data_IF_696490973020
#
_entry.id   IF_696490973020
#
_cell.length_a   1.000
_cell.length_b   1.000
_cell.length_c   1.000
_cell.angle_alpha   90.00
_cell.angle_beta   90.00
_cell.angle_gamma   90.00
#
_symmetry.space_group_name_H-M   'P 1'
#
loop_
_entity.id
_entity.type
_entity.pdbx_description
1 polymer ?
#
# COMPACT_ATOMS: atom_id res chain seq x y z
N UNK A 1 5.98 -4.54 -33.46
CA UNK A 1 7.24 -3.71 -32.75
C UNK A 1 7.14 -2.30 -32.23
N UNK A 2 7.03 -1.75 -33.33
CA UNK A 2 6.98 0.14 -32.47
C UNK A 2 6.33 0.15 -31.64
N UNK A 3 4.77 -0.51 -31.44
CA UNK A 3 4.00 0.08 -30.39
C UNK A 3 4.47 -0.57 -29.05
N UNK A 4 4.51 -1.54 -29.27
CA UNK A 4 5.19 -2.29 -28.04
C UNK A 4 6.47 -1.66 -27.07
N UNK A 5 7.52 -1.07 -28.00
CA UNK A 5 8.47 -0.18 -27.57
C UNK A 5 8.31 1.00 -27.17
N UNK A 6 7.12 1.39 -26.86
CA UNK A 6 7.14 2.83 -26.74
C UNK A 6 5.94 2.90 -25.74
N UNK A 7 5.36 1.81 -25.73
CA UNK A 7 4.42 1.16 -24.31
C UNK A 7 5.47 1.14 -23.39
N UNK A 8 6.78 0.28 -23.20
CA UNK A 8 7.62 -0.20 -22.74
C UNK A 8 8.56 1.15 -22.03
N UNK A 9 8.48 2.00 -22.58
CA UNK A 9 9.50 3.15 -22.59
C UNK A 9 8.57 4.00 -21.80
N UNK A 10 7.22 4.61 -22.11
CA UNK A 10 6.51 5.40 -21.33
C UNK A 10 6.36 4.29 -19.71
N UNK A 11 6.60 3.06 -19.84
CA UNK A 11 6.18 2.19 -18.28
C UNK A 11 7.38 2.74 -17.20
N UNK A 12 9.04 2.78 -18.40
CA UNK A 12 10.28 2.67 -17.45
C UNK A 12 10.29 4.09 -17.09
N UNK A 13 9.50 5.18 -18.12
CA UNK A 13 9.55 6.84 -17.45
C UNK A 13 8.45 7.08 -16.18
N UNK A 14 7.41 6.48 -16.28
CA UNK A 14 6.81 6.50 -15.14
C UNK A 14 6.86 6.09 -14.04
N UNK A 15 7.89 4.70 -14.03
CA UNK A 15 8.40 4.05 -12.80
C UNK A 15 9.92 5.08 -12.25
N UNK A 16 10.60 5.45 -13.18
CA UNK A 16 11.66 6.33 -12.98
C UNK A 16 10.65 7.98 -11.93
N UNK A 17 9.97 8.41 -12.54
CA UNK A 17 9.27 9.68 -12.41
C UNK A 17 8.94 9.15 -10.70
N UNK A 18 8.36 8.17 -10.64
CA UNK A 18 7.53 7.90 -9.34
C UNK A 18 8.50 7.17 -8.34
N UNK A 19 9.54 6.81 -8.82
CA UNK A 19 11.06 6.33 -7.54
C UNK A 19 11.06 7.83 -7.30
N UNK A 20 11.78 9.24 -7.85
CA UNK A 20 12.12 10.29 -7.72
C UNK A 20 11.06 11.57 -6.55
N UNK A 21 9.87 10.80 -6.88
CA UNK A 21 8.78 11.20 -5.88
C UNK A 21 8.32 10.69 -4.50
N UNK A 22 9.02 9.12 -4.30
CA UNK A 22 8.84 8.70 -3.37
C UNK A 22 10.17 8.26 -2.91
N UNK A 23 11.42 8.44 -3.04
CA UNK A 23 12.90 8.34 -2.70
C UNK A 23 13.60 9.51 -2.66
N UNK A 24 14.48 9.27 -1.64
CA UNK A 24 15.07 10.16 -1.10
C UNK A 24 16.68 9.52 -2.15
N UNK A 25 17.01 10.80 -2.70
CA UNK A 25 18.30 10.32 -3.79
C UNK A 25 19.12 9.38 -3.42
N UNK A 26 19.63 9.02 -2.00
CA UNK A 26 20.54 7.94 -1.24
C UNK A 26 19.57 6.35 -1.22
N UNK A 27 18.39 6.51 -1.16
CA UNK A 27 17.71 5.45 -1.49
C UNK A 27 17.74 5.13 -3.03
N UNK A 28 17.39 6.05 -3.56
CA UNK A 28 17.07 5.65 -5.29
C UNK A 28 18.68 4.97 -5.69
N UNK A 29 20.15 5.44 -5.81
CA UNK A 29 21.24 5.05 -5.43
C UNK A 29 21.30 3.66 -5.05
N UNK A 30 21.10 3.19 -3.67
CA UNK A 30 20.61 1.89 -3.03
C UNK A 30 20.13 1.05 -4.25
N UNK A 31 18.64 1.65 -4.33
CA UNK A 31 18.00 0.61 -5.63
C UNK A 31 18.69 0.18 -6.39
N UNK A 32 19.51 1.19 -7.21
CA UNK A 32 19.96 0.47 -8.36
C UNK A 32 21.42 -0.26 -8.25
N UNK A 33 21.90 0.15 -6.79
CA UNK A 33 23.07 -0.61 -6.59
C UNK A 33 23.14 -2.19 -5.65
N UNK A 34 22.03 -1.78 -4.93
CA UNK A 34 22.26 -3.25 -3.76
C UNK A 34 21.32 -4.31 -4.37
N UNK A 35 22.19 -5.12 -5.06
CA UNK A 35 22.09 -6.22 -5.51
C UNK A 35 21.91 -7.37 -4.60
N UNK A 36 21.89 -7.26 -3.13
CA UNK A 36 21.06 -8.51 -2.67
C UNK A 36 19.78 -8.42 -2.69
N UNK A 37 18.92 -9.21 -3.18
CA UNK A 37 17.53 -9.50 -3.12
C UNK A 37 17.68 -10.77 -3.13
N UNK A 38 16.95 -11.65 -1.99
CA UNK A 38 16.51 -12.89 -2.27
C UNK A 38 15.15 -13.20 -2.81
N UNK A 39 15.81 -14.29 -3.69
CA UNK A 39 14.94 -15.04 -4.91
C UNK A 39 14.05 -15.76 -4.38
N UNK A 40 12.81 -15.32 -4.33
CA UNK A 40 11.23 -15.86 -3.78
C UNK A 40 10.92 -16.57 -5.16
N UNK A 41 10.50 -17.79 -4.46
CA UNK A 41 9.95 -18.64 -5.38
C UNK A 41 8.53 -19.10 -4.71
N UNK A 42 7.28 -18.62 -5.68
CA UNK A 42 6.42 -19.02 -5.51
C UNK A 42 5.89 -19.95 -6.35
N UNK A 43 5.16 -21.26 -5.12
CA UNK A 43 5.10 -22.66 -5.84
C UNK A 43 3.51 -21.89 -6.51
N UNK A 44 2.85 -22.95 -7.85
CA UNK A 44 2.32 -23.04 -8.17
C UNK A 44 0.78 -21.92 -7.83
N UNK A 45 0.18 -21.21 -8.48
CA UNK A 45 -1.29 -20.62 -7.42
C UNK A 45 -2.06 -21.75 -7.05
N UNK A 46 -1.89 -21.05 -5.89
CA UNK A 46 -2.63 -21.25 -4.59
C UNK A 46 -4.11 -20.64 -5.55
N UNK A 47 -5.13 -21.32 -6.06
CA UNK A 47 -6.06 -20.40 -6.06
C UNK A 47 -7.31 -20.24 -5.25
N UNK A 48 -6.65 -20.07 -4.07
CA UNK A 48 -7.70 -19.47 -2.87
C UNK A 48 -8.80 -18.63 -3.18
N UNK A 49 -9.82 -19.06 -3.15
CA UNK A 49 -10.86 -18.08 -3.45
C UNK A 49 -10.99 -16.83 -2.44
N UNK A 50 -10.42 -15.62 -3.55
CA UNK A 50 -10.34 -14.30 -2.58
C UNK A 50 -11.96 -13.67 -2.48
N UNK A 51 -12.50 -13.98 -1.26
CA UNK A 51 -13.53 -13.05 -1.03
C UNK A 51 -13.83 -11.09 -1.70
N UNK A 52 -14.80 -11.96 -2.67
CA UNK A 52 -14.70 -10.51 -3.56
C UNK A 52 -16.30 -9.64 -2.85
N UNK A 53 -15.84 -8.08 -2.20
CA UNK A 53 -17.03 -7.65 -2.19
C UNK A 53 -17.80 -7.12 -3.10
N UNK A 54 -19.27 -6.69 -2.98
CA UNK A 54 -19.72 -6.04 -3.75
C UNK A 54 -19.53 -4.29 -3.27
N UNK A 55 -19.60 -3.72 -4.36
CA UNK A 55 -19.12 -2.36 -4.80
C UNK A 55 -20.74 -1.78 -4.81
N UNK A 56 -20.75 -0.78 -3.81
CA UNK A 56 -22.15 -0.07 -3.87
C UNK A 56 -21.77 1.41 -3.78
N UNK A 57 -22.96 2.00 -4.38
CA UNK A 57 -23.17 3.68 -4.95
C UNK A 57 -22.57 4.12 -3.48
N UNK A 58 -21.60 4.57 -3.04
CA UNK A 58 -21.21 5.41 -1.87
C UNK A 58 -20.72 6.85 -2.26
N UNK A 59 -21.56 8.03 -1.52
CA UNK A 59 -21.04 9.25 -1.90
C UNK A 59 -19.55 9.55 -0.58
N UNK A 60 -18.87 9.61 -1.75
CA UNK A 60 -17.13 9.90 -1.05
C UNK A 60 -17.26 11.76 -0.86
N UNK A 61 -16.57 12.13 0.21
CA UNK A 61 -16.59 13.56 0.15
C UNK A 61 -14.82 13.99 0.14
N UNK A 62 -14.56 14.55 -0.24
CA UNK A 62 -12.90 14.90 -0.77
C UNK A 62 -12.22 14.91 0.29
N UNK A 63 -12.01 13.99 1.14
CA UNK A 63 -11.53 13.61 2.31
C UNK A 63 -10.44 12.69 1.81
N UNK A 64 -8.90 12.90 2.12
CA UNK A 64 -8.37 11.66 1.68
C UNK A 64 -8.07 10.71 2.82
N UNK A 65 -7.16 9.48 2.62
CA UNK A 65 -7.24 8.46 3.38
C UNK A 65 -5.55 7.91 3.41
N UNK A 66 -5.58 7.57 4.71
CA UNK A 66 -4.17 7.21 5.06
C UNK A 66 -4.23 5.46 5.46
N UNK A 67 -3.46 4.74 4.37
CA UNK A 67 -3.59 3.94 4.92
C UNK A 67 -2.18 2.92 5.37
N UNK A 68 -1.56 3.01 6.26
CA UNK A 68 -0.20 2.34 7.47
C UNK A 68 -0.62 0.99 7.24
N UNK A 69 0.43 0.50 6.01
CA UNK A 69 0.36 -0.97 5.78
C UNK A 69 1.14 -1.95 6.56
N UNK A 70 1.16 -3.20 6.83
CA UNK A 70 1.61 -4.08 7.52
C UNK A 70 3.34 -3.72 7.73
N UNK A 71 3.67 -3.07 6.40
CA UNK A 71 4.86 -2.75 6.59
C UNK A 71 5.18 -1.32 7.67
N UNK A 72 4.06 -0.47 7.28
CA UNK A 72 4.73 0.66 7.87
C UNK A 72 3.81 0.38 9.76
N UNK A 73 3.64 -0.50 10.00
CA UNK A 73 3.08 -0.14 11.20
C UNK A 73 4.16 -0.21 12.23
N UNK A 74 5.66 -1.14 12.46
CA UNK A 74 6.54 -1.10 12.57
C UNK A 74 7.16 0.52 12.83
N UNK A 75 6.52 1.66 11.75
CA UNK A 75 6.75 3.11 12.03
C UNK A 75 5.16 3.91 12.02
N UNK A 76 4.40 3.13 12.93
CA UNK A 76 3.48 3.57 13.32
C UNK A 76 3.59 5.76 13.88
N UNK A 77 4.26 5.41 15.29
CA UNK A 77 4.84 6.55 15.96
C UNK A 77 5.35 7.97 14.74
N UNK A 78 6.10 7.24 14.23
CA UNK A 78 6.98 8.02 13.06
C UNK A 78 6.25 8.85 12.18
N UNK A 79 5.02 8.00 11.66
CA UNK A 79 4.10 8.37 10.73
C UNK A 79 3.09 9.30 11.15
N UNK A 80 2.56 9.35 12.72
CA UNK A 80 1.68 9.68 13.52
C UNK A 80 2.35 10.89 13.75
N UNK A 81 3.94 11.25 14.18
CA UNK A 81 4.73 12.43 14.53
C UNK A 81 4.57 13.20 13.19
N UNK A 82 4.59 12.99 11.87
CA UNK A 82 4.66 13.56 10.53
C UNK A 82 3.26 14.34 10.22
N UNK A 83 2.38 13.52 10.65
CA UNK A 83 0.85 14.10 10.36
C UNK A 83 0.73 15.42 11.18
N UNK A 84 1.41 15.21 12.87
CA UNK A 84 1.61 16.29 13.96
C UNK A 84 1.89 17.35 13.48
N UNK A 85 3.31 17.41 12.90
CA UNK A 85 3.87 18.06 12.00
C UNK A 85 3.75 19.06 11.61
N UNK A 86 2.50 18.67 10.85
CA UNK A 86 1.93 18.86 9.72
C UNK A 86 0.64 19.79 10.19
N UNK A 87 0.32 19.94 10.98
CA UNK A 87 -1.01 20.00 12.02
C UNK A 87 -2.20 19.44 11.11
N UNK A 88 -1.95 17.96 10.78
CA UNK A 88 -3.07 17.14 10.31
C UNK A 88 -3.61 16.51 11.31
N UNK A 89 -5.02 16.50 11.35
CA UNK A 89 -5.67 15.84 12.30
C UNK A 89 -6.06 14.60 11.82
N UNK A 90 -6.32 13.54 12.59
CA UNK A 90 -7.03 11.92 11.79
C UNK A 90 -8.02 12.46 12.73
N UNK A 91 -9.53 12.55 11.78
CA UNK A 91 -10.26 12.42 12.05
C UNK A 91 -11.19 11.11 12.49
N UNK A 92 -10.50 9.72 12.00
CA UNK A 92 -11.27 8.75 12.49
C UNK A 92 -10.36 7.81 11.99
N UNK A 93 -9.81 6.28 13.00
CA UNK A 93 -9.34 5.31 12.40
C UNK A 93 -9.84 3.95 12.72
N UNK A 94 -9.80 3.13 11.33
CA UNK A 94 -10.08 1.72 11.67
C UNK A 94 -9.00 0.57 11.51
N UNK A 95 -8.93 0.01 12.70
CA UNK A 95 -7.79 -1.27 12.31
C UNK A 95 -8.48 -2.51 11.51
N UNK A 96 -7.85 -2.78 10.83
CA UNK A 96 -8.09 -3.86 9.63
C UNK A 96 -7.20 -4.80 10.40
N UNK A 97 -8.07 -6.32 10.24
CA UNK A 97 -7.38 -7.42 11.29
C UNK A 97 -7.12 -8.37 9.55
N UNK A 98 -7.88 -8.33 8.64
CA UNK A 98 -7.60 -9.07 7.50
C UNK A 98 -6.94 -8.04 6.31
N UNK A 99 -5.32 -8.19 6.48
CA UNK A 99 -5.14 -6.83 5.31
C UNK A 99 -5.21 -7.57 3.83
N UNK A 100 -4.82 -8.53 3.58
CA UNK A 100 -4.85 -9.88 2.39
C UNK A 100 -6.25 -9.21 1.67
N UNK A 101 -7.54 -9.66 2.33
CA UNK A 101 -8.77 -9.19 2.04
C UNK A 101 -9.31 -8.21 2.05
N UNK A 102 -8.85 -7.12 2.69
CA UNK A 102 -8.18 -5.90 2.35
C UNK A 102 -7.95 -5.37 1.15
N UNK A 103 -6.71 -5.92 0.64
CA UNK A 103 -5.92 -5.11 -0.28
C UNK A 103 -6.49 -5.83 -1.68
N UNK A 104 -7.17 -6.92 -1.69
CA UNK A 104 -7.43 -8.01 -2.75
C UNK A 104 -9.09 -6.76 -3.36
N UNK A 105 -9.62 -6.19 -2.68
CA UNK A 105 -11.03 -5.64 -2.88
C UNK A 105 -10.33 -4.39 -3.15
N UNK A 106 -9.70 -3.67 -2.70
CA UNK A 106 -9.27 -2.17 -3.03
C UNK A 106 -8.27 -1.67 -4.06
N UNK A 107 -6.88 -2.75 -4.13
CA UNK A 107 -6.25 -2.50 -4.71
C UNK A 107 -7.05 -3.22 -6.47
N UNK A 108 -7.88 -3.66 -6.18
CA UNK A 108 -8.67 -4.07 -8.11
C UNK A 108 -7.77 -3.87 -9.47
N UNK A 109 -7.31 -2.92 -9.56
CA UNK A 109 -6.21 -2.58 -10.44
C UNK A 109 -4.79 -3.59 -10.83
N UNK A 110 -4.63 -4.24 -9.58
CA UNK A 110 -3.49 -5.00 -9.07
C UNK A 110 -3.36 -6.39 -9.46
N UNK A 111 -2.94 -7.21 -10.24
CA UNK A 111 -2.67 -8.37 -10.48
C UNK A 111 -2.76 -9.37 -9.39
N UNK A 112 -3.97 -10.16 -9.54
CA UNK A 112 -3.89 -11.44 -8.23
C UNK A 112 -2.29 -11.70 -7.85
N UNK A 113 -1.35 -12.17 -9.03
CA UNK A 113 -0.34 -12.46 -9.02
C UNK A 113 0.60 -11.52 -8.19
N UNK A 114 0.70 -10.30 -8.29
CA UNK A 114 1.30 -9.44 -7.80
C UNK A 114 0.73 -9.23 -5.84
N UNK A 115 -0.33 -9.43 -5.84
CA UNK A 115 -0.81 -9.53 -4.61
C UNK A 115 -0.65 -10.50 -3.66
N UNK A 116 -0.41 -11.64 -4.41
CA UNK A 116 0.17 -12.66 -4.20
C UNK A 116 1.80 -12.93 -3.49
N UNK A 117 2.43 -12.12 -4.42
CA UNK A 117 3.87 -11.83 -3.93
C UNK A 117 3.72 -11.14 -2.95
N UNK A 118 3.14 -10.11 -2.85
CA UNK A 118 3.46 -9.10 -1.71
C UNK A 118 2.65 -9.81 -0.35
N UNK A 119 1.41 -10.78 -0.16
CA UNK A 119 1.11 -11.27 0.64
C UNK A 119 2.36 -12.08 1.19
N UNK A 120 3.22 -12.86 -0.07
CA UNK A 120 4.50 -13.76 0.59
C UNK A 120 5.65 -13.03 0.99
N UNK A 121 5.35 -12.07 0.63
CA UNK A 121 7.07 -10.75 1.42
C UNK A 121 6.18 -10.46 2.79
N UNK A 122 5.33 -10.24 2.74
CA UNK A 122 4.60 -9.33 4.29
C UNK A 122 4.54 -10.55 5.03
N UNK A 123 4.73 -12.22 4.67
CA UNK A 123 4.83 -13.35 5.54
C UNK A 123 5.94 -13.25 5.95
N UNK A 124 6.94 -13.63 5.34
CA UNK A 124 8.27 -13.79 5.29
C UNK A 124 9.34 -12.39 5.97
N UNK A 125 8.87 -11.21 5.57
CA UNK A 125 9.65 -10.30 6.51
C UNK A 125 9.14 -9.28 7.31
N UNK A 126 7.51 -9.40 7.84
CA UNK A 126 6.44 -8.58 8.29
C UNK A 126 5.66 -9.61 8.83
N UNK A 127 6.07 -10.74 9.51
CA UNK A 127 5.23 -11.84 9.85
C UNK A 127 4.37 -11.49 11.02
N UNK A 128 4.82 -10.31 11.98
CA UNK A 128 4.68 -9.66 13.02
C UNK A 128 3.11 -8.81 13.09
N UNK A 129 3.09 -7.94 11.85
CA UNK A 129 1.69 -7.12 11.24
C UNK A 129 1.37 -7.45 10.14
N UNK A 130 1.91 -8.56 9.56
CA UNK A 130 1.39 -9.30 8.05
C UNK A 130 -0.27 -9.03 7.73
N UNK A 131 -1.20 -9.12 9.03
CA UNK A 131 -2.62 -9.58 8.84
C UNK A 131 -2.91 -7.91 8.64
N UNK A 132 -2.27 -6.64 9.38
CA UNK A 132 -3.40 -5.85 10.50
C UNK A 132 -2.65 -4.69 9.45
N UNK A 133 -3.52 -3.59 9.17
CA UNK A 133 -3.17 -2.38 9.02
C UNK A 133 -4.09 -1.43 9.54
N UNK A 134 -3.86 -0.20 9.41
CA UNK A 134 -4.53 1.64 9.50
C UNK A 134 -5.04 1.91 8.82
N UNK A 135 -6.17 2.40 8.51
CA UNK A 135 -6.72 3.27 7.73
C UNK A 135 -6.80 4.42 8.48
N UNK A 136 -6.46 5.83 7.97
CA UNK A 136 -6.96 6.71 8.86
C UNK A 136 -7.38 7.82 7.99
N UNK A 137 -8.28 8.12 8.65
CA UNK A 137 -9.40 9.22 7.78
C UNK A 137 -9.02 11.27 8.80
N UNK A 138 -8.08 11.66 7.61
CA UNK A 138 -7.57 12.71 7.85
C UNK A 138 -8.10 14.12 6.99
N UNK A 139 -8.15 15.25 8.29
CA UNK A 139 -8.68 16.53 7.73
C UNK A 139 -8.27 17.20 6.31
N UNK A 140 -7.68 16.63 5.34
CA UNK A 140 -6.74 17.21 4.28
C UNK A 140 -7.82 16.60 2.92
N UNK A 141 -7.58 17.14 2.04
CA UNK A 141 -8.01 17.06 0.53
C UNK A 141 -6.95 15.64 0.02
N UNK A 142 -7.58 14.69 -1.00
CA UNK A 142 -7.10 13.60 -1.42
C UNK A 142 -5.40 14.03 -2.38
N UNK A 143 -5.51 15.20 -2.60
CA UNK A 143 -4.36 16.00 -3.68
C UNK A 143 -3.63 15.87 -2.90
N UNK A 144 -3.62 16.60 -1.60
CA UNK A 144 -2.90 16.98 0.02
C UNK A 144 -1.82 15.68 0.39
N UNK A 145 -3.26 14.63 0.52
CA UNK A 145 -2.86 13.22 1.09
C UNK A 145 -1.70 12.95 0.39
N UNK A 146 -1.94 13.12 -0.91
CA UNK A 146 -0.85 12.38 -1.98
C UNK A 146 0.51 12.66 -1.92
N UNK A 147 0.58 14.40 -1.21
CA UNK A 147 1.85 15.36 -1.16
C UNK A 147 2.80 14.24 -0.07
N UNK A 148 1.27 13.97 1.36
CA UNK A 148 1.92 13.64 2.71
C UNK A 148 2.44 12.39 2.37
N UNK A 149 1.99 11.48 2.29
CA UNK A 149 2.09 10.08 1.27
C UNK A 149 3.54 9.87 0.82
N UNK A 150 4.18 10.76 -0.26
CA UNK A 150 5.60 11.15 -1.00
C UNK A 150 6.13 11.45 0.13
N UNK A 151 6.22 12.34 1.33
CA UNK A 151 7.15 12.68 2.13
C UNK A 151 6.97 11.75 3.35
N UNK A 152 6.36 11.13 3.54
CA UNK A 152 6.35 9.78 4.60
C UNK A 152 7.40 8.99 3.91
N UNK A 153 7.28 8.84 2.97
CA UNK A 153 7.71 7.47 2.07
C UNK A 153 9.22 7.66 1.96
N UNK A 154 9.70 9.03 1.42
CA UNK A 154 10.90 9.71 1.22
C UNK A 154 11.83 9.11 2.79
N UNK A 155 10.81 9.27 3.78
CA UNK A 155 11.72 9.90 5.24
C UNK A 155 11.81 8.10 5.79
N UNK A 156 10.63 7.34 5.67
CA UNK A 156 10.63 5.85 6.04
C UNK A 156 11.36 5.22 4.98
N UNK A 157 11.02 5.51 3.87
CA UNK A 157 11.68 4.44 2.36
C UNK A 157 10.82 3.36 2.09
N UNK A 158 10.92 2.44 1.74
CA UNK A 158 10.33 1.55 0.79
C UNK A 158 11.68 0.50 0.22
N UNK A 159 10.87 0.01 0.65
CA UNK A 159 11.76 -2.08 0.73
C UNK A 159 11.96 -2.70 -1.15
N UNK A 160 12.23 -2.75 -1.61
CA UNK A 160 12.66 -3.56 -3.03
C UNK A 160 12.93 -4.55 -2.85
N UNK A 161 12.49 -5.51 -3.55
CA UNK A 161 12.34 -6.90 -3.90
C UNK A 161 12.58 -7.79 -5.18
N UNK A 162 13.31 -8.35 -5.66
CA UNK A 162 13.90 -8.76 -6.99
C UNK A 162 13.34 -9.95 -6.47
N UNK A 163 11.72 -11.05 -7.22
CA UNK A 163 11.19 -12.05 -7.07
C UNK A 163 11.90 -12.83 -8.76
N UNK A 164 11.90 -14.09 -8.33
CA UNK A 164 12.14 -14.91 -9.66
C UNK A 164 11.04 -15.97 -9.38
N UNK A 165 9.81 -16.23 -10.53
CA UNK A 165 8.89 -16.40 -10.80
C UNK A 165 9.92 -17.56 -12.03
N UNK A 166 9.96 -19.13 -11.73
CA UNK A 166 10.41 -19.62 -12.84
C UNK A 166 11.66 -19.26 -13.91
N UNK A 167 11.44 -18.79 -15.04
CA UNK A 167 12.36 -18.05 -15.58
C UNK A 167 12.12 -17.01 -15.36
N UNK A 168 11.22 -15.80 -15.23
CA UNK A 168 11.17 -14.83 -14.98
C UNK A 168 11.78 -13.47 -13.76
N UNK A 169 11.94 -12.64 -13.87
CA UNK A 169 12.81 -11.89 -12.65
C UNK A 169 12.40 -10.70 -12.63
N UNK A 170 11.43 -10.03 -11.95
CA UNK A 170 10.97 -8.61 -11.77
C UNK A 170 11.39 -7.93 -10.35
N UNK A 171 10.98 -6.68 -10.75
CA UNK A 171 11.40 -5.99 -8.87
C UNK A 171 9.59 -5.54 -8.76
N UNK A 172 9.88 -6.00 -7.66
CA UNK A 172 8.26 -5.12 -7.03
C UNK A 172 9.05 -4.15 -5.51
N UNK A 173 8.27 -4.01 -4.97
CA UNK A 173 8.42 -3.25 -4.00
C UNK A 173 6.99 -2.87 -2.68
N UNK A 174 7.27 -2.96 -1.33
CA UNK A 174 6.88 -2.86 -0.66
C UNK A 174 6.93 -1.68 0.26
N UNK A 175 5.46 -0.53 0.36
CA UNK A 175 5.68 0.55 0.83
C UNK A 175 5.20 0.53 1.95
N UNK A 176 5.41 1.43 3.11
CA UNK A 176 4.91 1.60 4.22
C UNK A 176 3.61 1.82 4.34
N UNK A 177 3.17 3.06 3.42
CA UNK A 177 1.74 3.48 3.50
C UNK A 177 1.08 3.76 1.65
N UNK A 178 0.16 3.76 1.82
CA UNK A 178 -0.76 4.38 0.89
C UNK A 178 -1.93 5.28 0.94
N UNK A 179 -2.11 6.37 -0.44
CA UNK A 179 -3.41 6.72 -0.37
C UNK A 179 -4.14 7.03 -1.03
N UNK A 180 -5.35 7.09 -1.02
CA UNK A 180 -6.30 6.68 -2.52
C UNK A 180 -6.57 7.97 -3.26
N UNK A 181 -6.87 7.36 -4.27
CA UNK A 181 -7.49 8.40 -5.24
C UNK A 181 -9.20 8.53 -5.46
N UNK A 182 -9.78 8.82 -5.69
CA UNK A 182 -10.77 8.96 -5.65
C UNK A 182 -11.85 7.93 -6.17
N UNK A 183 -11.22 6.95 -7.02
CA UNK A 183 -11.67 5.45 -7.68
C UNK A 183 -11.61 4.72 -6.45
N UNK A 184 -10.42 4.81 -5.89
CA UNK A 184 -9.78 3.79 -4.57
C UNK A 184 -10.85 3.88 -3.47
N UNK A 185 -11.03 5.23 -2.91
CA UNK A 185 -11.94 5.32 -1.81
C UNK A 185 -13.09 5.21 -1.72
N UNK A 186 -14.19 4.44 -3.11
CA UNK A 186 -15.30 4.38 -3.46
C UNK A 186 -15.18 2.65 -3.20
N UNK A 187 -14.41 1.90 -3.56
CA UNK A 187 -13.77 0.12 -3.24
C UNK A 187 -13.48 0.43 -1.71
N UNK A 188 -12.54 1.43 -1.00
CA UNK A 188 -12.48 1.66 0.42
C UNK A 188 -13.44 2.09 1.39
N UNK A 189 -14.56 2.47 1.34
CA UNK A 189 -15.52 2.66 1.89
C UNK A 189 -16.39 1.49 1.70
N UNK A 190 -16.73 0.88 0.92
CA UNK A 190 -17.49 -0.32 0.66
C UNK A 190 -17.10 -1.24 0.97
N UNK A 191 -15.66 -1.45 0.60
CA UNK A 191 -15.40 -3.36 1.74
C UNK A 191 -15.02 -2.69 3.18
N UNK A 192 -14.99 -1.71 3.56
CA UNK A 192 -14.86 -1.39 5.20
C UNK A 192 -15.84 -1.76 6.12
N UNK A 193 -17.33 -1.09 5.31
CA UNK A 193 -18.64 -1.33 5.65
C UNK A 193 -19.02 -2.82 5.89
N UNK A 194 -18.07 -3.85 4.88
CA UNK A 194 -18.59 -5.24 4.65
C UNK A 194 -17.69 -5.66 5.62
N UNK A 195 -16.11 -5.47 6.27
CA UNK A 195 -15.18 -5.96 7.15
C UNK A 195 -15.82 -5.63 8.28
N UNK A 196 -16.44 -4.31 8.25
CA UNK A 196 -16.68 -4.39 10.11
C UNK A 196 -17.80 -4.96 10.25
N UNK A 197 -18.93 -5.73 9.74
CA UNK A 197 -19.96 -6.49 9.51
C UNK A 197 -19.52 -7.81 10.27
N UNK A 198 -18.23 -7.83 9.81
CA UNK A 198 -17.96 -9.28 9.48
C UNK A 198 -16.43 -9.26 11.12
N UNK A 199 -16.67 -8.66 11.42
CA UNK A 199 -15.21 -8.15 12.70
C UNK A 199 -13.95 -8.65 12.01
N UNK A 200 -13.95 -8.04 10.38
CA UNK A 200 -12.54 -8.43 9.50
C UNK A 200 -11.83 -6.78 9.98
N UNK A 201 -13.02 -5.84 10.21
CA UNK A 201 -12.06 -4.29 10.55
C UNK A 201 -12.87 -4.12 12.05
N UNK A 202 -12.13 -3.08 12.60
CA UNK A 202 -13.24 -2.46 13.51
C UNK A 202 -12.54 -0.64 13.84
N UNK A 203 -13.24 0.07 14.46
CA UNK A 203 -13.09 1.23 14.74
C UNK A 203 -12.32 1.01 16.09
N UNK A 204 -11.08 2.00 15.96
CA UNK A 204 -10.42 2.36 17.19
C UNK A 204 -10.35 3.65 17.54
N UNK A 205 -10.33 4.31 19.04
CA UNK A 205 -10.11 5.14 19.70
C UNK A 205 -8.61 6.07 18.94
N UNK A 206 -8.92 7.36 18.47
CA UNK A 206 -7.56 7.63 18.04
C UNK A 206 -6.55 8.25 19.28
N UNK A 207 -6.92 8.22 20.75
CA UNK A 207 -5.59 7.90 21.33
C UNK A 207 -4.74 6.93 21.79
N UNK A 208 -5.53 5.92 21.22
CA UNK A 208 -5.00 4.64 21.27
C UNK A 208 -3.64 4.61 20.03
N UNK A 209 -3.75 5.50 19.40
CA UNK A 209 -2.67 5.69 18.52
C UNK A 209 -1.69 6.67 18.77
N UNK A 210 -1.67 7.86 19.94
CA UNK A 210 -0.97 8.62 20.44
C UNK A 210 -0.09 8.11 20.95
#
# INVERSE_FOLDING_TARGET
MKHSIIKFTKKYFLRIKWLFKNLKFSQFIKYLFLRKIEVIYIPKEDNTYTKKYKITNICIKDKGTLLIKPSGLCHLKKIINHLDDRQIVIEKAIKIIDYKIFSNNVFYSVSQQEQNIWAFILEKYFYATQSTALLLYINTDIKTTSKIKSYIRKDLGIDFFKVKIGRYKYITSITPIHSSNYKERIYEESVISNMIKENLAKYICIRDLL
#
